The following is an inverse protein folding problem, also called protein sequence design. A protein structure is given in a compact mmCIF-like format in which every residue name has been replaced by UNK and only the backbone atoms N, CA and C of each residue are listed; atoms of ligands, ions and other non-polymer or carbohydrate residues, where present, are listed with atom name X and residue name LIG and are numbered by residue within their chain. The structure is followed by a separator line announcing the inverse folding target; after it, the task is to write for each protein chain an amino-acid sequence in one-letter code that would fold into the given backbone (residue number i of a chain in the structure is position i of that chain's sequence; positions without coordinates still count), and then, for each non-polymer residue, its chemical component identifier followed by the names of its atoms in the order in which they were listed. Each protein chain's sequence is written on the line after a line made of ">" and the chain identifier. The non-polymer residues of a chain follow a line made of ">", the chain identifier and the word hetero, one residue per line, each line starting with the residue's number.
data_IF_532721437532
#
_entry.id   IF_532721437532
#
_cell.length_a   1.000
_cell.length_b   1.000
_cell.length_c   1.000
_cell.angle_alpha   90.00
_cell.angle_beta   90.00
_cell.angle_gamma   90.00
#
_symmetry.space_group_name_H-M   'P 1'
#
loop_
_entity.id
_entity.type
_entity.pdbx_description
1 polymer ?
#
# COMPACT_ATOMS: atom_id res chain seq x y z
N UNK A 1 11.25 5.09 12.95
CA UNK A 1 12.66 4.83 14.13
C UNK A 1 14.10 4.88 13.02
N UNK A 2 14.84 5.00 13.96
CA UNK A 2 16.41 5.24 13.57
C UNK A 2 17.09 4.85 12.31
N UNK A 3 16.27 3.91 11.75
CA UNK A 3 16.23 2.95 10.25
C UNK A 3 15.27 3.73 9.16
N UNK A 4 14.84 4.75 9.89
CA UNK A 4 13.00 5.63 9.09
C UNK A 4 12.13 4.54 8.88
N UNK A 5 12.04 3.23 9.35
CA UNK A 5 10.67 2.66 8.67
C UNK A 5 9.86 3.41 9.98
N UNK A 6 8.45 3.07 8.98
CA UNK A 6 7.42 4.12 9.91
C UNK A 6 6.66 3.39 10.65
N UNK A 7 6.67 4.18 11.85
CA UNK A 7 5.92 3.74 13.15
C UNK A 7 4.41 4.03 13.36
N UNK A 8 3.48 3.45 14.23
CA UNK A 8 2.41 4.18 14.67
C UNK A 8 2.78 5.63 15.77
N UNK A 9 1.92 6.54 15.11
CA UNK A 9 2.17 7.87 16.00
C UNK A 9 1.80 7.56 17.58
N UNK A 10 2.17 7.71 18.86
CA UNK A 10 2.35 7.64 20.51
C UNK A 10 0.54 8.46 20.46
N UNK A 11 0.53 9.33 20.01
CA UNK A 11 -0.55 10.45 20.53
C UNK A 11 -2.09 9.68 20.01
N UNK A 12 -1.62 9.46 18.26
CA UNK A 12 -2.73 8.67 18.14
C UNK A 12 -3.03 7.72 18.61
N UNK A 13 -2.40 6.88 18.69
CA UNK A 13 -2.15 5.03 18.91
C UNK A 13 -1.54 5.30 20.44
N UNK A 14 -2.18 5.61 21.73
CA UNK A 14 -1.30 5.29 22.94
C UNK A 14 -0.62 3.94 22.65
N UNK A 15 -1.49 3.08 22.76
CA UNK A 15 -1.16 1.28 22.62
C UNK A 15 -0.06 1.13 21.81
N UNK A 16 0.50 1.93 21.13
CA UNK A 16 1.69 1.71 20.49
C UNK A 16 2.86 2.32 21.05
N UNK A 17 2.95 2.90 22.43
CA UNK A 17 4.02 3.68 23.28
C UNK A 17 5.02 2.55 23.41
N UNK A 18 6.45 2.92 23.82
CA UNK A 18 7.38 2.11 24.11
C UNK A 18 7.93 0.96 23.19
N UNK A 19 7.42 1.57 21.86
CA UNK A 19 8.07 0.46 21.40
C UNK A 19 7.20 -0.65 20.56
N UNK A 20 6.35 -0.81 21.34
CA UNK A 20 5.34 -1.95 20.76
C UNK A 20 4.64 -1.63 19.27
N UNK A 21 4.68 -0.46 19.07
CA UNK A 21 4.14 -0.27 17.43
C UNK A 21 2.63 -1.06 17.42
N UNK A 22 2.07 -1.20 16.38
CA UNK A 22 0.50 -1.87 16.22
C UNK A 22 -0.23 -3.41 16.88
N UNK A 23 1.13 -4.12 17.77
CA UNK A 23 0.66 -5.24 17.86
C UNK A 23 -0.08 -5.51 18.97
N UNK A 24 -0.47 -4.00 20.30
CA UNK A 24 -1.31 -4.05 20.81
C UNK A 24 -2.50 -4.35 20.33
N UNK A 25 -2.82 -3.21 19.23
CA UNK A 25 -4.37 -3.49 18.45
C UNK A 25 -4.26 -4.32 17.55
N UNK A 26 -3.78 -4.71 17.31
CA UNK A 26 -3.69 -6.23 16.19
C UNK A 26 -4.46 -7.34 16.73
N UNK A 27 -3.92 -7.49 18.14
CA UNK A 27 -3.77 -8.63 19.14
C UNK A 27 -5.49 -8.39 19.67
N UNK A 28 -5.93 -7.48 19.86
CA UNK A 28 -7.80 -6.95 20.23
C UNK A 28 -8.25 -7.41 18.56
N UNK A 29 -7.83 -6.58 17.93
CA UNK A 29 -8.55 -6.59 16.38
C UNK A 29 -8.77 -8.46 16.38
N UNK A 30 -7.76 -8.96 16.49
CA UNK A 30 -7.82 -10.85 16.43
C UNK A 30 -9.04 -11.32 17.30
N UNK A 31 -8.24 -10.75 18.63
CA UNK A 31 -9.29 -11.55 19.78
C UNK A 31 -11.12 -10.99 19.43
N UNK A 32 -11.04 -10.46 18.43
CA UNK A 32 -12.67 -10.03 17.70
C UNK A 32 -12.89 -11.46 16.59
N UNK A 33 -11.74 -11.83 16.47
CA UNK A 33 -12.10 -12.40 15.14
C UNK A 33 -11.50 -11.71 13.90
N UNK A 34 -11.54 -10.71 14.46
CA UNK A 34 -11.07 -9.91 12.49
C UNK A 34 -9.72 -10.29 12.19
N UNK A 35 -9.48 -9.66 11.04
CA UNK A 35 -8.64 -9.28 10.11
C UNK A 35 -7.98 -7.68 10.40
N UNK A 36 -6.32 -7.59 10.72
CA UNK A 36 -5.55 -6.57 11.02
C UNK A 36 -4.84 -5.74 9.72
N UNK A 37 -5.26 -4.71 9.31
CA UNK A 37 -4.44 -4.61 8.18
C UNK A 37 -3.63 -2.79 7.93
N UNK A 38 -2.83 -2.59 7.02
CA UNK A 38 -2.16 -0.64 7.31
C UNK A 38 -2.47 -0.56 5.66
N UNK A 39 -2.65 0.68 5.56
CA UNK A 39 -2.36 1.45 4.35
C UNK A 39 -0.81 2.13 4.56
N UNK A 40 0.19 2.07 3.26
CA UNK A 40 1.16 2.70 3.23
C UNK A 40 1.09 3.69 1.55
N UNK A 41 2.18 4.32 1.41
CA UNK A 41 2.45 5.01 0.38
C UNK A 41 3.71 3.83 -0.08
N UNK A 42 3.80 3.79 -1.89
CA UNK A 42 5.35 3.12 -1.60
C UNK A 42 6.43 4.10 -1.85
N UNK A 43 7.02 3.71 -1.92
CA UNK A 43 8.82 4.02 -1.77
C UNK A 43 9.26 4.18 -0.14
N UNK A 44 10.40 5.14 -0.29
CA UNK A 44 10.73 5.56 1.23
C UNK A 44 10.80 6.92 1.42
N UNK A 45 10.50 7.24 3.07
CA UNK A 45 9.80 8.30 3.22
C UNK A 45 11.06 9.47 3.24
N UNK A 46 11.12 10.36 2.40
CA UNK A 46 11.83 11.80 2.54
C UNK A 46 12.43 11.82 3.95
N UNK A 47 12.01 11.97 5.10
CA UNK A 47 12.59 12.31 6.49
C UNK A 47 14.24 11.22 6.32
N UNK A 48 13.33 9.72 6.19
CA UNK A 48 15.08 8.63 5.87
C UNK A 48 16.16 9.48 5.32
N UNK A 49 15.70 9.92 4.01
CA UNK A 49 16.34 10.04 2.94
C UNK A 49 17.22 11.55 3.08
N UNK A 50 16.02 12.30 3.73
CA UNK A 50 17.25 13.68 4.43
C UNK A 50 17.65 13.61 5.47
N UNK A 51 17.62 12.47 6.24
CA UNK A 51 18.54 12.41 7.59
C UNK A 51 19.77 11.65 7.13
N UNK A 52 19.55 10.47 5.32
CA UNK A 52 20.52 9.44 5.16
C UNK A 52 20.75 8.82 6.39
N UNK A 53 19.60 8.11 6.79
CA UNK A 53 19.53 7.14 7.98
C UNK A 53 19.89 5.61 7.12
N UNK A 54 20.37 4.48 8.01
CA UNK A 54 20.68 3.48 7.63
C UNK A 54 20.07 2.42 6.96
N UNK A 55 19.68 1.66 6.13
CA UNK A 55 19.00 0.49 5.46
C UNK A 55 19.19 -0.87 6.50
N UNK A 56 18.46 -0.66 7.51
CA UNK A 56 18.54 -1.75 8.72
C UNK A 56 19.15 -3.35 7.95
N UNK A 57 20.35 -3.82 8.22
CA UNK A 57 20.56 -5.31 7.60
C UNK A 57 21.41 -5.03 6.68
N UNK A 58 22.11 -4.07 5.92
CA UNK A 58 23.07 -3.94 5.12
C UNK A 58 23.92 -2.71 5.15
N UNK A 59 24.74 -2.77 4.74
CA UNK A 59 25.61 -1.21 4.31
C UNK A 59 25.16 0.06 3.86
N UNK A 60 23.91 -0.29 3.83
CA UNK A 60 23.67 1.17 2.94
C UNK A 60 22.84 1.95 3.46
N UNK A 61 22.45 3.50 3.06
CA UNK A 61 21.82 4.51 3.69
C UNK A 61 20.65 4.22 2.58
N UNK A 62 19.94 5.20 3.43
CA UNK A 62 18.40 5.88 2.52
C UNK A 62 18.62 6.63 1.35
N UNK A 63 19.46 7.31 1.09
CA UNK A 63 20.81 8.38 0.13
C UNK A 63 21.02 7.50 -0.89
N UNK A 64 21.54 6.48 -0.77
CA UNK A 64 22.16 5.45 -1.50
C UNK A 64 20.26 4.59 -2.64
N UNK A 65 19.67 4.19 -2.02
CA UNK A 65 18.87 3.11 -2.22
C UNK A 65 17.87 4.34 -2.68
N UNK A 66 17.59 5.31 -2.44
CA UNK A 66 16.27 6.36 -2.90
C UNK A 66 16.55 6.13 -4.70
N UNK A 67 15.47 6.53 -5.25
CA UNK A 67 15.34 7.23 -6.57
C UNK A 67 14.28 8.54 -6.50
N UNK A 68 15.03 9.78 -6.56
CA UNK A 68 14.55 11.17 -6.20
C UNK A 68 13.83 12.31 -7.38
N UNK A 69 14.25 10.86 -8.66
CA UNK A 69 13.03 11.41 -9.61
C UNK A 69 11.76 10.69 -9.65
N UNK A 70 11.41 9.50 -8.85
CA UNK A 70 10.02 8.64 -8.74
C UNK A 70 9.51 8.99 -8.10
N UNK A 71 9.33 10.50 -7.67
CA UNK A 71 7.51 10.43 -6.43
C UNK A 71 6.89 10.72 -7.16
N UNK A 72 5.78 10.45 -6.07
CA UNK A 72 4.30 10.40 -6.05
C UNK A 72 3.73 11.39 -6.24
N UNK A 73 3.07 11.91 -7.47
CA UNK A 73 2.47 13.25 -7.92
C UNK A 73 1.36 14.12 -7.22
N UNK A 74 0.60 13.80 -6.27
CA UNK A 74 -0.06 13.70 -5.31
C UNK A 74 0.16 13.65 -3.90
N UNK A 75 1.23 13.18 -3.47
CA UNK A 75 1.71 12.94 -1.78
C UNK A 75 3.66 12.96 -2.15
N UNK A 76 3.67 14.21 -1.51
CA UNK A 76 5.16 14.20 -1.38
C UNK A 76 5.95 13.39 -0.25
N UNK A 77 4.92 12.77 0.61
CA UNK A 77 5.93 11.93 1.68
C UNK A 77 7.20 11.66 1.46
N UNK A 78 6.95 10.38 0.45
CA UNK A 78 7.98 9.39 -0.33
C UNK A 78 8.83 10.19 -1.33
N UNK A 79 10.50 9.39 -1.54
CA UNK A 79 10.97 9.04 -3.11
C UNK A 79 10.54 7.79 -3.26
N UNK A 80 10.99 7.89 -4.49
CA UNK A 80 10.91 6.45 -5.40
C UNK A 80 11.95 5.40 -4.42
N UNK A 81 11.80 4.34 -4.97
CA UNK A 81 13.20 3.29 -4.74
C UNK A 81 14.04 3.13 -5.98
N UNK A 82 15.40 3.17 -5.75
CA UNK A 82 15.98 2.70 -6.74
C UNK A 82 16.15 1.12 -7.01
N UNK A 83 15.26 0.34 -7.77
CA UNK A 83 15.40 -0.79 -7.58
C UNK A 83 16.50 -1.81 -8.39
N UNK A 84 17.39 -0.67 -9.19
CA UNK A 84 18.58 -1.59 -9.14
C UNK A 84 19.46 -1.61 -8.26
N UNK A 85 19.74 -0.91 -7.17
CA UNK A 85 19.85 -1.02 -5.88
C UNK A 85 19.90 -2.34 -5.23
N UNK A 86 21.08 -3.22 -4.65
CA UNK A 86 20.87 -3.84 -3.73
C UNK A 86 20.48 -3.49 -2.86
N UNK A 87 20.24 -2.13 -2.29
CA UNK A 87 19.41 -2.29 -1.04
C UNK A 87 18.32 -1.81 -1.24
N UNK A 88 17.70 -1.90 -2.26
CA UNK A 88 15.88 -1.08 -2.25
C UNK A 88 15.55 -2.24 -2.19
N UNK A 89 15.07 -3.75 -2.40
CA UNK A 89 14.66 -4.53 -1.48
C UNK A 89 14.76 -4.85 -0.46
N UNK A 90 16.21 -4.52 0.46
CA UNK A 90 15.92 -4.89 1.89
C UNK A 90 15.50 -3.72 2.40
N UNK A 91 15.13 -2.23 2.00
CA UNK A 91 14.11 -1.54 2.53
C UNK A 91 12.54 -2.02 2.70
N UNK A 92 11.89 -2.75 1.86
CA UNK A 92 10.78 -3.05 2.02
C UNK A 92 10.93 -4.47 2.59
N UNK A 93 11.76 -5.34 2.50
CA UNK A 93 12.49 -6.83 3.94
C UNK A 93 11.82 -6.23 5.09
N UNK A 94 13.00 -5.18 5.71
CA UNK A 94 12.90 -4.46 7.05
C UNK A 94 11.56 -4.29 7.40
N UNK A 95 10.41 -3.21 6.37
CA UNK A 95 9.44 -2.71 6.62
C UNK A 95 8.48 -3.49 6.50
N UNK A 96 8.46 -5.00 5.89
CA UNK A 96 7.47 -5.40 6.38
C UNK A 96 7.59 -6.51 7.39
N UNK A 97 8.93 -6.92 7.68
CA UNK A 97 9.18 -7.71 8.88
C UNK A 97 8.80 -6.88 10.30
N UNK A 98 8.97 -5.49 10.05
CA UNK A 98 8.54 -4.70 11.54
C UNK A 98 6.99 -5.03 11.41
N UNK A 99 6.34 -4.92 9.90
CA UNK A 99 4.53 -4.93 9.96
C UNK A 99 4.16 -6.38 10.32
N UNK A 100 4.85 -6.86 10.12
CA UNK A 100 4.40 -8.92 10.33
C UNK A 100 4.62 -9.07 11.82
N UNK A 101 5.61 -8.66 12.73
CA UNK A 101 5.85 -8.39 13.82
C UNK A 101 4.77 -8.14 14.77
N UNK A 102 4.40 -7.33 14.37
CA UNK A 102 2.75 -6.74 14.88
C UNK A 102 1.59 -7.64 14.93
N UNK A 103 1.58 -8.45 13.63
CA UNK A 103 0.38 -9.70 13.35
C UNK A 103 -0.43 -8.99 12.06
N UNK A 104 0.07 -8.56 11.38
CA UNK A 104 -0.31 -7.64 9.90
C UNK A 104 -1.18 -8.95 9.05
N UNK A 105 -1.88 -8.60 8.44
CA UNK A 105 -3.00 -9.73 8.01
C UNK A 105 -3.00 -8.93 6.33
N UNK A 106 -2.76 -7.51 6.75
CA UNK A 106 -3.42 -7.09 5.34
C UNK A 106 -2.47 -5.82 4.72
N UNK A 107 -1.93 -5.48 3.68
CA UNK A 107 -1.26 -4.82 3.71
C UNK A 107 -2.29 -3.51 2.24
N UNK A 108 -2.50 -2.83 1.92
CA UNK A 108 -2.75 -1.48 0.87
C UNK A 108 -1.60 -0.65 0.80
N UNK A 109 -1.10 -0.73 -0.38
CA UNK A 109 0.06 0.37 -1.12
C UNK A 109 -0.98 0.95 -1.73
N UNK A 110 -0.19 2.36 -2.13
CA UNK A 110 -0.80 3.50 -2.72
C UNK A 110 0.29 3.85 -3.81
N UNK A 111 -0.06 4.84 -5.07
CA UNK A 111 0.56 4.83 -5.79
C UNK A 111 1.33 3.64 -6.72
N UNK A 112 0.82 2.49 -7.25
CA UNK A 112 1.23 1.35 -7.42
C UNK A 112 1.11 1.25 -9.05
N UNK A 113 0.16 1.84 -9.33
CA UNK A 113 -0.55 1.24 -10.87
C UNK A 113 -0.58 2.31 -11.56
N UNK A 114 -0.22 3.92 -11.08
CA UNK A 114 -0.46 5.03 -12.35
C UNK A 114 0.63 5.95 -12.01
N UNK A 115 1.60 5.91 -12.38
CA UNK A 115 2.40 4.78 -13.66
C UNK A 115 2.22 3.28 -13.16
N UNK A 116 2.31 2.15 -13.79
CA UNK A 116 2.41 0.91 -13.31
C UNK A 116 4.11 0.56 -12.68
N UNK A 117 4.26 0.44 -11.54
CA UNK A 117 5.15 0.77 -10.95
C UNK A 117 5.28 -1.61 -10.31
N UNK A 118 6.24 -1.87 -11.52
CA UNK A 118 5.99 -3.75 -11.52
C UNK A 118 7.47 -3.76 -11.02
N UNK A 119 8.67 -3.39 -10.73
CA UNK A 119 9.86 -3.69 -9.72
C UNK A 119 9.07 -2.99 -8.07
N UNK A 120 8.88 -2.52 -7.98
CA UNK A 120 7.72 -1.94 -6.92
C UNK A 120 7.02 -2.93 -6.24
N UNK A 121 6.06 -3.38 -6.75
CA UNK A 121 5.02 -4.58 -6.56
C UNK A 121 5.94 -5.64 -6.58
N UNK A 122 6.79 -6.33 -7.15
CA UNK A 122 7.64 -7.16 -7.26
C UNK A 122 7.67 -7.50 -6.16
N UNK A 123 8.56 -6.03 -5.21
CA UNK A 123 9.57 -5.94 -4.32
C UNK A 123 8.74 -6.22 -3.05
N UNK A 124 7.44 -5.46 -2.67
CA UNK A 124 6.28 -5.63 -1.75
C UNK A 124 5.92 -7.54 -2.03
N UNK A 125 5.81 -7.94 -3.07
CA UNK A 125 5.30 -9.41 -2.64
C UNK A 125 6.84 -10.18 -2.49
N UNK A 126 7.75 -10.04 -2.62
CA UNK A 126 8.70 -10.81 -2.08
C UNK A 126 9.33 -10.22 -0.46
N UNK A 127 9.39 -9.10 -0.22
CA UNK A 127 8.89 -8.86 1.28
C UNK A 127 7.78 -9.80 1.84
N UNK A 128 6.86 -9.65 1.06
CA UNK A 128 5.72 -10.63 2.31
C UNK A 128 5.98 -11.61 2.00
N UNK A 129 6.76 -12.58 0.93
CA UNK A 129 6.70 -13.77 1.27
C UNK A 129 8.01 -13.87 2.22
N UNK A 130 8.91 -13.16 2.58
CA UNK A 130 9.65 -13.22 3.58
C UNK A 130 9.24 -13.36 4.59
N UNK A 131 8.33 -12.56 4.98
CA UNK A 131 7.56 -12.52 6.53
C UNK A 131 6.71 -13.37 6.21
N UNK A 132 5.88 -13.81 5.53
CA UNK A 132 5.30 -14.91 5.83
C UNK A 132 5.67 -16.48 6.46
N UNK A 133 6.80 -16.77 5.82
CA UNK A 133 7.82 -17.77 5.87
C UNK A 133 8.42 -17.54 7.13
N UNK A 134 8.34 -16.64 7.59
CA UNK A 134 9.23 -15.96 8.78
C UNK A 134 8.10 -16.09 10.13
N UNK A 135 6.98 -15.40 10.22
CA UNK A 135 6.20 -15.35 10.71
C UNK A 135 4.72 -16.54 10.79
N UNK A 136 4.89 -17.26 10.16
CA UNK A 136 3.41 -18.52 9.62
C UNK A 136 2.34 -17.88 9.57
N UNK A 137 2.64 -16.46 8.86
CA UNK A 137 0.90 -15.37 8.74
C UNK A 137 0.81 -15.44 7.53
N UNK A 138 -0.41 -15.64 7.02
CA UNK A 138 -0.41 -15.17 5.41
C UNK A 138 -0.68 -13.56 5.41
N UNK A 139 -0.65 -12.81 4.66
CA UNK A 139 -0.22 -11.21 4.63
C UNK A 139 -1.44 -10.41 2.75
N UNK A 140 -2.28 -10.46 2.44
CA UNK A 140 -2.96 -9.90 1.56
C UNK A 140 -2.32 -8.53 0.85
N UNK A 141 -1.61 -8.56 -0.49
CA UNK A 141 -1.28 -7.74 -0.65
C UNK A 141 -2.73 -6.59 -1.74
N UNK A 142 -2.80 -5.17 -1.64
CA UNK A 142 -3.48 -4.73 -1.97
C UNK A 142 -3.06 -3.92 -2.80
N UNK A 143 -3.34 -3.54 -4.09
CA UNK A 143 -2.52 -2.23 -4.80
C UNK A 143 -3.86 -1.09 -5.45
N UNK A 144 -2.88 -0.10 -5.05
CA UNK A 144 -3.81 1.34 -6.09
C UNK A 144 -3.22 2.36 -5.98
N UNK A 145 -3.44 3.70 -7.10
CA UNK A 145 -4.65 3.24 -7.60
C UNK A 145 -4.93 2.98 -8.88
N UNK A 146 -5.66 2.45 -9.51
CA UNK A 146 -6.01 1.67 -10.23
C UNK A 146 -6.68 2.14 -11.78
N UNK A 147 -6.81 3.38 -11.81
CA UNK A 147 -7.78 3.61 -12.94
C UNK A 147 -7.78 3.76 -14.64
N UNK A 148 -6.35 3.52 -14.46
CA UNK A 148 -5.88 3.27 -16.19
C UNK A 148 -5.08 2.15 -15.93
N UNK A 149 -4.95 0.97 -15.19
CA UNK A 149 -3.92 -0.41 -15.60
C UNK A 149 -4.92 -1.37 -16.43
N UNK A 150 -3.81 -2.05 -16.89
CA UNK A 150 -3.95 -2.44 -18.16
C UNK A 150 -4.52 -3.80 -17.92
N UNK A 151 -5.68 -4.93 -18.49
CA UNK A 151 -5.88 -6.22 -18.23
C UNK A 151 -4.58 -7.03 -18.81
N UNK A 152 -3.69 -6.57 -19.35
CA UNK A 152 -2.87 -7.09 -19.61
C UNK A 152 -1.45 -7.49 -18.93
N UNK A 153 -1.87 -6.91 -17.56
CA UNK A 153 -1.02 -6.82 -16.55
C UNK A 153 -1.97 -8.03 -15.19
N UNK A 154 -2.88 -8.72 -15.96
CA UNK A 154 -3.70 -9.44 -15.23
C UNK A 154 -2.70 -11.16 -14.50
N UNK A 155 -1.68 -11.58 -15.51
CA UNK A 155 -0.91 -12.19 -15.12
C UNK A 155 0.31 -11.98 -13.50
N UNK A 156 0.79 -11.00 -13.76
CA UNK A 156 1.86 -10.42 -13.18
C UNK A 156 0.90 -9.88 -11.92
N UNK A 157 -0.10 -9.30 -12.34
CA UNK A 157 -1.04 -9.00 -10.90
C UNK A 157 -1.22 -10.59 -9.80
N UNK A 158 -1.33 -11.24 -10.73
CA UNK A 158 -2.08 -12.49 -9.86
C UNK A 158 -0.90 -13.13 -9.19
N UNK A 159 -0.08 -13.09 -9.77
CA UNK A 159 1.01 -13.34 -8.94
C UNK A 159 2.15 -13.19 -8.08
N UNK A 160 1.25 -11.35 -7.94
CA UNK A 160 2.11 -10.73 -6.95
C UNK A 160 1.44 -10.15 -5.74
N UNK A 161 -0.15 -10.38 -5.98
CA UNK A 161 -1.21 -9.31 -5.12
C UNK A 161 -2.67 -10.12 -5.10
N UNK A 162 -2.83 -9.89 -4.28
CA UNK A 162 -4.13 -10.58 -3.56
C UNK A 162 -5.31 -10.05 -4.40
N UNK A 163 -5.46 -8.27 -4.48
CA UNK A 163 -6.37 -7.20 -4.68
C UNK A 163 -5.52 -6.60 -5.57
N UNK A 164 -6.39 -5.78 -6.55
CA UNK A 164 -5.72 -4.63 -7.23
C UNK A 164 -6.71 -3.15 -7.75
N UNK A 165 -7.28 -2.52 -7.18
CA UNK A 165 -7.45 -1.27 -8.17
C UNK A 165 -7.88 -0.82 -9.44
N UNK A 166 -8.89 -1.32 -9.59
CA UNK A 166 -9.47 -1.34 -11.09
C UNK A 166 -10.11 0.38 -11.72
N UNK A 167 -10.36 1.07 -10.52
CA UNK A 167 -10.85 2.81 -10.95
C UNK A 167 -9.43 3.81 -9.75
N UNK A 168 -10.05 4.86 -10.00
CA UNK A 168 -9.34 5.50 -9.46
C UNK A 168 -10.44 5.65 -7.99
N UNK A 169 -10.18 6.65 -7.08
CA UNK A 169 -11.36 7.15 -5.70
C UNK A 169 -12.46 7.23 -6.38
N UNK A 170 -13.61 6.23 -6.04
CA UNK A 170 -14.91 6.14 -6.05
C UNK A 170 -15.76 7.47 -4.99
N UNK A 171 -16.60 8.33 -5.08
CA UNK A 171 -17.04 9.05 -4.80
C UNK A 171 -18.42 8.91 -4.61
N UNK A 172 -19.60 9.62 -4.04
CA UNK A 172 -20.81 9.16 -3.80
C UNK A 172 -21.86 10.18 -5.16
N UNK A 173 -21.08 10.15 -6.51
CA UNK A 173 -22.01 10.44 -7.35
C UNK A 173 -22.24 9.52 -8.36
N UNK A 174 -23.31 9.88 -9.17
CA UNK A 174 -23.67 8.63 -10.25
C UNK A 174 -22.99 8.48 -10.99
N UNK A 175 -21.63 9.17 -11.90
CA UNK A 175 -20.79 9.21 -12.79
C UNK A 175 -19.66 7.82 -12.35
N UNK A 176 -19.59 8.56 -11.27
CA UNK A 176 -18.71 7.81 -10.40
C UNK A 176 -19.28 6.05 -10.48
N UNK A 177 -20.02 5.75 -9.71
CA UNK A 177 -21.23 4.62 -9.85
C UNK A 177 -20.86 3.93 -10.95
N UNK A 178 -21.93 4.42 -12.02
CA UNK A 178 -22.36 4.53 -13.15
C UNK A 178 -20.73 3.85 -13.78
N UNK A 179 -19.88 4.26 -13.67
CA UNK A 179 -18.58 3.43 -14.50
C UNK A 179 -17.49 2.28 -13.95
N UNK A 180 -18.34 2.29 -12.58
CA UNK A 180 -17.72 0.77 -12.40
C UNK A 180 -18.35 -0.44 -12.62
N UNK A 181 -19.46 0.01 -13.38
CA UNK A 181 -20.08 -1.31 -14.10
C UNK A 181 -19.58 -2.00 -15.71
N UNK A 182 -18.96 -1.11 -16.95
CA UNK A 182 -18.27 -1.46 -17.45
C UNK A 182 -16.93 -1.82 -17.02
N UNK A 183 -15.92 -1.30 -15.90
CA UNK A 183 -15.04 -1.36 -15.53
C UNK A 183 -15.12 -3.17 -14.81
N UNK A 184 -15.87 -3.14 -14.03
CA UNK A 184 -16.38 -4.50 -13.14
C UNK A 184 -16.46 -5.79 -14.63
N UNK A 185 -17.11 -5.37 -15.84
CA UNK A 185 -17.50 -5.90 -16.80
C UNK A 185 -15.88 -6.24 -17.51
N UNK A 186 -15.26 -5.57 -17.79
CA UNK A 186 -14.32 -5.91 -18.85
C UNK A 186 -13.10 -6.52 -18.03
N UNK A 187 -13.28 -6.34 -16.25
CA UNK A 187 -12.29 -7.71 -15.39
C UNK A 187 -13.06 -8.59 -15.25
N UNK A 188 -14.27 -9.01 -14.87
CA UNK A 188 -15.03 -10.22 -14.57
C UNK A 188 -14.15 -11.31 -15.21
N UNK A 189 -13.84 -11.31 -16.29
CA UNK A 189 -12.89 -12.74 -17.03
C UNK A 189 -11.81 -12.91 -16.38
N UNK A 190 -10.97 -11.99 -15.51
CA UNK A 190 -10.05 -11.88 -14.89
C UNK A 190 -10.17 -12.48 -13.55
N UNK A 191 -10.76 -12.34 -13.00
CA UNK A 191 -10.95 -12.63 -11.70
C UNK A 191 -10.85 -14.17 -10.90
N UNK A 192 -9.89 -14.14 -10.28
CA UNK A 192 -10.42 -15.74 -9.51
C UNK A 192 -10.52 -16.12 -7.90
N UNK A 193 -10.83 -16.50 -7.70
CA UNK A 193 -10.70 -16.93 -6.19
C UNK A 193 -9.58 -16.77 -5.30
N UNK A 194 -9.22 -15.80 -4.71
CA UNK A 194 -8.23 -14.86 -4.03
C UNK A 194 -7.31 -13.94 -4.72
N UNK A 195 -7.95 -13.64 -6.17
CA UNK A 195 -7.45 -12.36 -6.78
C UNK A 195 -8.19 -12.01 -7.38
N UNK A 196 -8.87 -10.33 -6.87
CA UNK A 196 -9.63 -9.98 -6.97
C UNK A 196 -9.29 -8.05 -7.74
N UNK A 197 -10.29 -7.75 -8.86
CA UNK A 197 -10.35 -6.66 -9.29
C UNK A 197 -11.30 -6.27 -8.28
N UNK A 198 -10.61 -5.05 -7.56
CA UNK A 198 -11.26 -4.06 -6.93
C UNK A 198 -11.51 -2.27 -7.52
N UNK A 199 -13.46 -2.27 -7.29
CA UNK A 199 -14.07 -1.22 -8.00
C UNK A 199 -13.34 0.05 -7.08
N UNK A 200 -13.29 -0.22 -5.76
CA UNK A 200 -13.43 0.41 -4.71
C UNK A 200 -14.21 0.98 -3.77
N UNK A 201 -14.76 1.75 -2.97
CA UNK A 201 -15.55 2.18 -2.15
C UNK A 201 -16.98 1.86 -2.72
N UNK A 202 -17.83 1.10 -2.48
CA UNK A 202 -19.36 1.45 -2.70
C UNK A 202 -20.13 2.44 -1.45
N UNK A 203 -20.49 3.86 -2.35
CA UNK A 203 -21.13 4.70 -1.27
C UNK A 203 -22.39 3.94 -1.18
N UNK A 204 -22.73 3.90 0.37
CA UNK A 204 -23.99 3.36 0.44
C UNK A 204 -24.72 5.08 1.28
N UNK A 205 -25.17 5.29 0.35
CA UNK A 205 -25.88 6.59 0.92
C UNK A 205 -24.69 7.59 0.29
N UNK A 206 -24.74 9.19 1.27
CA UNK A 206 -24.30 10.28 0.81
C UNK A 206 -22.83 10.32 1.97
N UNK A 207 -21.79 10.08 1.22
CA UNK A 207 -20.84 9.89 1.98
C UNK A 207 -19.60 11.08 2.49
N UNK A 208 -20.29 12.19 1.84
CA UNK A 208 -19.16 13.64 1.72
C UNK A 208 -19.51 14.76 1.27
N UNK A 209 -19.30 15.71 1.84
CA UNK A 209 -18.96 17.53 1.53
C UNK A 209 -18.40 16.81 -0.04
N UNK A 210 -17.52 16.29 -0.79
CA UNK A 210 -16.91 16.45 -1.71
C UNK A 210 -18.04 16.16 -2.91
N UNK A 211 -19.31 15.53 -2.50
CA UNK A 211 -20.58 15.28 -3.50
C UNK A 211 -21.30 16.64 -3.36
N UNK A 212 -21.60 17.24 -2.19
CA UNK A 212 -22.16 18.62 -2.15
C UNK A 212 -21.16 20.16 -2.84
N UNK A 213 -20.08 19.74 -3.11
CA UNK A 213 -19.38 20.76 -3.60
C UNK A 213 -18.99 20.91 -5.24
N UNK A 214 -20.22 19.75 -5.51
CA UNK A 214 -20.24 19.68 -7.44
C UNK A 214 -18.72 19.44 -8.11
N UNK A 215 -18.05 18.66 -7.38
CA UNK A 215 -16.99 17.80 -7.85
C UNK A 215 -15.65 19.11 -8.33
N UNK A 216 -15.51 19.88 -7.56
CA UNK A 216 -13.86 20.90 -7.81
C UNK A 216 -12.85 19.67 -7.64
N UNK A 217 -12.27 19.54 -8.55
CA UNK A 217 -11.04 18.68 -8.42
C UNK A 217 -10.00 18.86 -7.47
N UNK A 218 -9.66 19.92 -7.35
CA UNK A 218 -9.24 20.37 -6.03
C UNK A 218 -9.39 20.22 -4.60
N UNK A 219 -11.12 19.84 -4.18
CA UNK A 219 -11.43 19.07 -3.37
C UNK A 219 -11.11 17.40 -3.13
N UNK A 220 -10.68 17.28 -3.95
CA UNK A 220 -10.53 15.67 -4.26
C UNK A 220 -8.92 15.21 -3.95
N UNK A 221 -7.80 16.37 -3.42
CA UNK A 221 -6.63 16.49 -2.97
C UNK A 221 -6.70 16.01 -1.69
#
# INVERSE_FOLDING_TARGET
>A
DEFGRQLPDPERFPSAADGHGFAPLAEQIHAMGLKFGVHMMRGIPRLAVDNNLPVKGTPYTAQEVADLNHVCKWNSDNYGLNHNHSGAQAWYDEQLDLFASWGLDFLKVDDMQTPFHSAEIAAYHNAIAKAEAKYGRSISLSLSPGGWVSTGYTEFLRDSAQMWRISDDLWDRWEDIYQQFPRLARWAPFQTTGHWADADMLPLGHIGLRAERGDDRQSRL
#
